data_IF_741412894001
#
_entry.id   IF_741412894001
#
_cell.length_a   1.000
_cell.length_b   1.000
_cell.length_c   1.000
_cell.angle_alpha   90.00
_cell.angle_beta   90.00
_cell.angle_gamma   90.00
#
_symmetry.space_group_name_H-M   'P 1'
#
loop_
_entity.id
_entity.type
_entity.pdbx_description
1 polymer ?
#
# COMPACT_ATOMS: atom_id res chain seq x y z
N UNK A 1 -14.37 5.03 20.29
CA UNK A 1 -15.19 4.24 19.50
C UNK A 1 -16.64 4.33 18.64
N UNK A 2 -16.42 5.04 18.22
CA UNK A 2 -17.47 5.80 17.34
C UNK A 2 -18.23 4.41 16.63
N UNK A 3 -19.04 4.05 16.72
CA UNK A 3 -19.89 3.13 16.30
C UNK A 3 -20.96 4.08 15.53
N UNK A 4 -21.06 4.49 14.10
CA UNK A 4 -21.99 5.22 13.34
C UNK A 4 -22.98 4.29 12.90
N UNK A 5 -24.17 4.19 14.21
CA UNK A 5 -25.54 3.41 13.90
C UNK A 5 -26.18 5.01 12.91
N UNK A 6 -26.81 4.76 12.04
CA UNK A 6 -27.89 5.28 11.75
C UNK A 6 -28.13 4.04 10.59
N UNK A 7 -29.44 3.84 10.88
CA UNK A 7 -30.38 2.60 10.01
C UNK A 7 -30.15 2.40 8.61
N UNK A 8 -30.00 1.26 8.10
CA UNK A 8 -30.34 0.45 6.77
C UNK A 8 -29.65 1.75 5.78
N UNK A 9 -28.28 1.48 5.51
CA UNK A 9 -27.87 1.66 4.51
C UNK A 9 -27.60 -0.03 3.58
N UNK A 10 -28.97 0.31 3.08
CA UNK A 10 -28.64 -1.05 2.16
C UNK A 10 -28.55 -0.99 0.73
N UNK A 11 -28.22 0.08 0.01
CA UNK A 11 -27.79 0.25 -1.22
C UNK A 11 -26.49 0.16 -0.91
N UNK A 12 -26.29 -0.20 -2.31
CA UNK A 12 -24.98 -0.59 -3.13
C UNK A 12 -23.91 0.74 -2.51
N UNK A 13 -23.40 0.87 -1.59
CA UNK A 13 -21.80 1.31 -1.24
C UNK A 13 -20.95 1.43 -2.61
N UNK A 14 -20.34 2.59 -3.01
CA UNK A 14 -18.85 3.02 -3.68
C UNK A 14 -17.56 2.43 -2.71
N UNK A 15 -16.81 2.06 -3.25
CA UNK A 15 -15.47 1.73 -2.44
C UNK A 15 -14.73 2.73 -3.22
N UNK A 16 -13.76 3.18 -2.12
CA UNK A 16 -12.43 3.68 -2.97
C UNK A 16 -11.08 3.15 -2.09
N UNK A 17 -10.38 3.05 -2.67
CA UNK A 17 -8.78 2.38 -2.08
C UNK A 17 -7.94 3.16 -1.92
N UNK A 18 -7.55 4.14 -0.96
CA UNK A 18 -6.39 4.65 -0.65
C UNK A 18 -5.29 4.28 -0.51
N UNK A 19 -4.12 4.52 -1.01
CA UNK A 19 -2.30 3.75 -0.77
C UNK A 19 -2.15 5.13 -0.18
N UNK A 20 -1.15 4.42 0.76
CA UNK A 20 -0.09 5.26 1.69
C UNK A 20 0.63 5.32 0.52
N UNK A 21 2.04 6.10 0.76
CA UNK A 21 3.11 6.45 0.48
C UNK A 21 4.36 5.66 1.37
N UNK A 22 5.48 5.65 0.77
CA UNK A 22 6.90 5.31 1.41
C UNK A 22 6.85 5.85 2.58
N UNK A 23 7.17 4.83 3.73
CA UNK A 23 6.92 5.07 5.50
C UNK A 23 5.91 5.50 6.07
N UNK A 24 4.50 5.65 5.44
CA UNK A 24 3.18 5.82 5.93
C UNK A 24 2.22 4.31 6.42
N UNK A 25 2.89 2.74 6.17
CA UNK A 25 2.01 2.32 7.11
C UNK A 25 2.26 2.18 8.11
N UNK A 26 1.45 1.27 8.32
CA UNK A 26 0.98 0.68 10.16
C UNK A 26 2.58 1.06 10.77
N UNK A 27 3.32 0.14 10.59
CA UNK A 27 4.55 0.14 10.85
C UNK A 27 5.37 1.25 11.63
N UNK A 28 5.49 2.41 10.44
CA UNK A 28 5.33 3.57 10.71
C UNK A 28 5.11 5.06 11.30
N UNK A 29 3.77 4.52 11.21
CA UNK A 29 3.16 6.00 11.16
C UNK A 29 1.65 5.36 11.85
N UNK A 30 1.52 4.10 12.29
CA UNK A 30 -0.10 3.98 12.89
C UNK A 30 -1.20 3.68 11.72
N UNK A 31 -1.96 4.47 12.13
CA UNK A 31 -3.26 4.75 11.84
C UNK A 31 -3.52 6.32 11.43
N UNK A 32 -2.27 7.19 11.49
CA UNK A 32 -1.95 8.42 11.08
C UNK A 32 -3.06 8.90 9.30
N UNK A 33 -2.62 8.00 8.01
CA UNK A 33 -2.32 8.01 7.02
C UNK A 33 -4.11 7.74 6.66
N UNK A 34 -4.91 7.02 7.63
CA UNK A 34 -6.09 6.66 7.29
C UNK A 34 -7.05 7.55 8.10
N UNK A 35 -6.13 8.68 9.49
CA UNK A 35 -6.91 9.54 10.11
C UNK A 35 -6.65 10.75 9.55
N UNK A 36 -6.01 11.03 8.81
CA UNK A 36 -5.35 12.65 8.67
C UNK A 36 -5.15 12.74 7.03
N UNK A 37 -5.37 11.84 6.52
CA UNK A 37 -4.97 12.05 4.92
C UNK A 37 -6.19 12.70 3.81
N UNK A 38 -7.24 13.12 4.99
CA UNK A 38 -9.01 13.57 4.37
C UNK A 38 -9.68 13.01 3.71
N UNK A 39 -9.90 11.64 3.14
CA UNK A 39 -10.20 10.70 3.00
C UNK A 39 -11.92 10.30 3.50
N UNK A 40 -11.83 10.47 4.74
CA UNK A 40 -12.93 9.94 5.58
C UNK A 40 -14.48 10.80 6.04
N UNK A 41 -13.59 12.53 5.73
CA UNK A 41 -14.98 13.21 5.38
C UNK A 41 -15.58 13.29 4.21
N UNK A 42 -14.68 12.80 3.40
CA UNK A 42 -15.20 13.13 1.90
C UNK A 42 -16.29 11.43 1.92
N UNK A 43 -15.64 10.31 2.08
CA UNK A 43 -16.60 8.66 2.28
C UNK A 43 -18.05 9.29 3.21
N UNK A 44 -17.72 10.08 3.91
CA UNK A 44 -18.71 10.27 5.16
C UNK A 44 -19.73 11.04 4.11
N UNK A 45 -19.43 12.18 3.37
CA UNK A 45 -20.32 13.04 2.55
C UNK A 45 -20.48 12.15 1.47
N UNK A 46 -20.26 11.36 1.12
CA UNK A 46 -20.52 10.96 -0.37
C UNK A 46 -20.71 9.18 -0.78
N UNK A 47 -21.11 8.68 0.94
CA UNK A 47 -21.60 7.42 0.68
C UNK A 47 -20.04 6.32 0.54
N UNK A 48 -19.02 6.62 0.23
CA UNK A 48 -18.24 5.87 -0.08
C UNK A 48 -17.28 5.52 1.17
N UNK A 49 -17.16 3.98 1.09
CA UNK A 49 -16.61 3.21 2.13
C UNK A 49 -14.84 3.33 1.43
N UNK A 50 -14.42 4.16 2.29
CA UNK A 50 -12.77 4.01 2.03
C UNK A 50 -12.24 2.88 2.73
N UNK A 51 -11.26 2.19 1.96
CA UNK A 51 -10.18 1.15 2.59
C UNK A 51 -8.82 1.63 2.31
N UNK A 52 -8.44 1.18 3.39
CA UNK A 52 -6.80 1.86 3.90
C UNK A 52 -5.67 0.45 3.68
N UNK A 53 -5.71 -0.07 2.58
CA UNK A 53 -4.35 -1.40 2.24
C UNK A 53 -3.05 -1.08 3.20
N UNK A 54 -2.90 -2.33 3.79
CA UNK A 54 -1.40 -1.98 4.61
C UNK A 54 -0.58 -2.79 3.80
N UNK A 55 0.65 -2.50 3.20
CA UNK A 55 1.93 -2.47 3.14
C UNK A 55 2.98 -3.29 4.31
N UNK A 56 3.93 -4.29 4.38
CA UNK A 56 4.77 -4.57 5.26
C UNK A 56 5.96 -4.59 4.46
N UNK A 57 6.96 -3.75 5.44
CA UNK A 57 7.95 -3.92 4.66
C UNK A 57 8.66 -5.42 4.46
N UNK A 58 9.29 -5.75 3.20
CA UNK A 58 9.94 -6.93 3.03
C UNK A 58 11.13 -6.39 2.02
N UNK A 59 12.04 -7.41 3.06
CA UNK A 59 13.65 -7.07 2.27
C UNK A 59 14.05 -7.67 1.08
N UNK A 60 12.88 -8.46 0.29
CA UNK A 60 12.76 -8.92 -1.06
C UNK A 60 12.36 -7.93 -2.03
N UNK A 61 12.99 -6.66 -2.36
CA UNK A 61 12.71 -5.69 -2.72
C UNK A 61 13.97 -5.27 -4.16
N UNK A 62 14.79 -6.26 -3.74
CA UNK A 62 16.22 -5.79 -3.85
C UNK A 62 16.66 -6.56 -5.80
N UNK A 63 15.43 -7.18 -6.20
CA UNK A 63 15.82 -7.78 -7.45
C UNK A 63 15.39 -7.23 -8.64
N UNK A 64 14.11 -6.60 -8.50
CA UNK A 64 13.23 -6.15 -8.87
C UNK A 64 13.40 -4.41 -9.55
N UNK A 65 14.22 -3.66 -9.23
CA UNK A 65 14.88 -2.13 -9.35
C UNK A 65 16.29 -2.44 -10.06
N UNK A 66 17.35 -3.19 -9.57
CA UNK A 66 18.07 -3.11 -9.93
C UNK A 66 19.03 -4.63 -10.03
N UNK A 67 18.22 -5.49 -10.39
CA UNK A 67 18.48 -7.48 -11.21
C UNK A 67 19.18 -7.00 -12.73
N UNK A 68 18.68 -5.85 -12.81
CA UNK A 68 18.62 -6.28 -14.87
C UNK A 68 20.26 -6.33 -15.09
N UNK A 69 20.86 -5.15 -14.54
CA UNK A 69 22.46 -5.29 -14.93
C UNK A 69 23.64 -5.71 -14.55
N UNK A 70 23.57 -6.33 -12.79
CA UNK A 70 24.36 -6.96 -12.33
C UNK A 70 24.51 -8.48 -12.86
N UNK A 71 23.40 -9.26 -13.07
CA UNK A 71 23.26 -10.18 -13.60
C UNK A 71 24.36 -10.13 -14.82
N UNK A 72 24.37 -9.56 -15.82
CA UNK A 72 25.42 -9.43 -17.09
C UNK A 72 26.76 -9.81 -17.00
N UNK A 73 27.16 -9.37 -15.78
CA UNK A 73 28.84 -9.46 -15.25
C UNK A 73 29.26 -10.79 -14.64
N UNK A 74 28.42 -11.51 -14.28
CA UNK A 74 29.05 -12.45 -13.76
C UNK A 74 28.67 -14.29 -14.86
N UNK A 75 28.41 -13.71 -15.78
CA UNK A 75 28.54 -14.75 -16.89
C UNK A 75 29.58 -14.70 -17.88
N UNK A 76 30.40 -14.01 -18.01
CA UNK A 76 31.23 -14.15 -18.77
C UNK A 76 32.56 -13.93 -18.44
N UNK A 77 32.64 -14.37 -17.33
CA UNK A 77 33.95 -14.77 -16.60
C UNK A 77 33.86 -16.84 -16.37
N UNK A 78 33.03 -17.28 -16.48
CA UNK A 78 32.60 -18.71 -16.54
C UNK A 78 33.36 -19.51 -17.93
N UNK A 79 33.67 -18.90 -18.69
CA UNK A 79 33.92 -19.70 -20.55
C UNK A 79 35.89 -19.39 -20.35
N UNK A 80 36.76 -19.06 -19.51
CA UNK A 80 37.74 -18.74 -19.93
C UNK A 80 38.55 -19.54 -18.40
N UNK A 81 37.91 -20.08 -17.55
CA UNK A 81 39.21 -21.41 -16.66
C UNK A 81 38.22 -22.28 -15.72
N UNK A 82 37.89 -23.57 -17.30
CA UNK A 82 38.61 -24.86 -17.67
C UNK A 82 38.44 -25.65 -18.65
#
# INVERSE_FOLDING_TARGET
MSVIHAPLRLLACRVHVAFHGGKQGRDDLGDKFARHAGYNDVGEENDVIIIYPQVKADMIQTAVLIGGAIQMLILQTKMASK
#
